data_IF_707418459100
#
_entry.id   IF_707418459100
#
_cell.length_a   1.000
_cell.length_b   1.000
_cell.length_c   1.000
_cell.angle_alpha   90.00
_cell.angle_beta   90.00
_cell.angle_gamma   90.00
#
_symmetry.space_group_name_H-M   'P 1'
#
loop_
_entity.id
_entity.type
_entity.pdbx_description
1 polymer ?
#
# COMPACT_ATOMS: atom_id res chain seq x y z
N UNK A 1 -10.17 4.09 -19.43
CA UNK A 1 -10.74 4.38 -18.04
C UNK A 1 -10.06 3.01 -16.74
N UNK A 2 -9.51 3.91 -15.93
CA UNK A 2 -8.62 3.18 -15.16
C UNK A 2 -9.34 2.49 -13.87
N UNK A 3 -9.39 0.86 -13.91
CA UNK A 3 -10.43 -0.01 -12.72
C UNK A 3 -9.08 -0.14 -11.68
N UNK A 4 -9.69 -0.01 -10.31
CA UNK A 4 -9.32 -0.32 -9.63
C UNK A 4 -9.42 -1.62 -8.77
N UNK A 5 -8.91 -2.94 -8.74
CA UNK A 5 -9.34 -4.20 -7.85
C UNK A 5 -8.61 -4.83 -7.52
N UNK A 6 -9.06 -6.00 -6.97
CA UNK A 6 -8.04 -6.88 -6.14
C UNK A 6 -7.30 -7.64 -7.21
N UNK A 7 -5.76 -7.65 -6.89
CA UNK A 7 -4.91 -8.23 -7.89
C UNK A 7 -5.09 -9.85 -8.13
N UNK A 8 -4.69 -11.09 -8.24
CA UNK A 8 -5.02 -12.36 -8.77
C UNK A 8 -3.05 -12.81 -8.50
N UNK A 9 -3.29 -14.23 -8.36
CA UNK A 9 -1.52 -14.54 -8.54
C UNK A 9 -1.14 -13.95 -10.61
N UNK A 10 -2.35 -14.46 -11.05
CA UNK A 10 -1.84 -14.12 -12.46
C UNK A 10 -1.12 -12.58 -12.44
N UNK A 11 -1.62 -11.56 -12.18
CA UNK A 11 -1.80 -10.16 -12.45
C UNK A 11 -0.40 -10.00 -12.09
N UNK A 12 0.23 -10.99 -10.57
CA UNK A 12 1.17 -10.61 -10.26
C UNK A 12 2.25 -11.17 -10.89
N UNK A 13 2.45 -12.52 -11.77
CA UNK A 13 3.02 -12.66 -12.72
C UNK A 13 3.31 -11.51 -13.54
N UNK A 14 2.17 -11.02 -14.34
CA UNK A 14 2.02 -9.57 -15.27
C UNK A 14 3.38 -8.81 -14.93
N UNK A 15 3.17 -8.08 -13.76
CA UNK A 15 3.70 -7.47 -13.10
C UNK A 15 5.59 -7.78 -13.43
N UNK A 16 5.63 -9.32 -12.90
CA UNK A 16 7.18 -9.62 -12.58
C UNK A 16 7.95 -9.91 -13.90
N UNK A 17 6.53 -10.03 -14.65
CA UNK A 17 7.37 -10.34 -16.07
C UNK A 17 7.37 -9.29 -17.22
N UNK A 18 6.86 -8.02 -16.33
CA UNK A 18 8.01 -6.72 -16.90
C UNK A 18 8.51 -5.98 -16.33
N UNK A 19 8.72 -6.19 -14.63
CA UNK A 19 9.21 -5.43 -13.95
C UNK A 19 9.51 -6.50 -12.51
N UNK A 20 11.02 -7.15 -13.23
CA UNK A 20 11.55 -8.31 -12.48
C UNK A 20 11.57 -7.65 -11.43
N UNK A 21 12.40 -6.36 -11.11
CA UNK A 21 12.77 -5.99 -9.82
C UNK A 21 12.04 -5.77 -8.68
N UNK A 22 10.43 -5.80 -9.05
CA UNK A 22 9.30 -5.66 -8.06
C UNK A 22 9.15 -6.81 -7.00
N UNK A 23 10.32 -7.88 -7.58
CA UNK A 23 9.97 -9.00 -6.53
C UNK A 23 10.27 -9.22 -5.30
N UNK A 24 11.51 -8.31 -5.20
CA UNK A 24 11.44 -7.87 -3.63
C UNK A 24 10.60 -7.34 -2.91
N UNK A 25 10.01 -6.51 -3.21
CA UNK A 25 8.45 -6.25 -2.46
C UNK A 25 7.57 -6.86 -2.48
N UNK A 26 7.50 -8.55 -2.90
CA UNK A 26 6.21 -9.53 -2.69
C UNK A 26 6.23 -10.36 -1.96
N UNK A 27 6.22 -10.08 -0.31
CA UNK A 27 6.77 -10.80 0.63
C UNK A 27 5.59 -10.76 1.40
N UNK A 28 5.88 -12.40 2.25
CA UNK A 28 4.94 -12.14 3.58
C UNK A 28 3.02 -12.70 2.79
N UNK A 29 2.42 -12.92 3.80
CA UNK A 29 1.32 -13.13 3.88
C UNK A 29 0.27 -12.16 2.68
N UNK A 30 0.32 -12.04 1.71
CA UNK A 30 0.10 -10.66 0.70
C UNK A 30 -1.13 -10.65 0.29
N UNK A 31 -1.52 -9.12 -0.15
CA UNK A 31 -2.37 -8.84 -0.89
C UNK A 31 -2.32 -7.43 -1.61
N UNK A 32 -2.42 -7.90 -2.68
CA UNK A 32 -2.70 -7.28 -4.41
C UNK A 32 -3.09 -6.69 -4.38
N UNK A 33 -3.27 -4.99 -4.76
CA UNK A 33 -4.14 -4.61 -5.15
C UNK A 33 -3.48 -3.69 -6.50
N UNK A 34 -4.58 -3.62 -7.62
CA UNK A 34 -3.78 -3.48 -9.27
C UNK A 34 -5.05 -1.81 -9.47
N UNK A 35 -4.24 -1.56 -10.41
CA UNK A 35 -4.47 -0.44 -11.02
C UNK A 35 -4.94 -0.74 -12.38
N UNK A 36 -5.39 -0.90 -13.35
CA UNK A 36 -5.58 -1.27 -14.90
C UNK A 36 -6.05 -0.25 -16.06
N UNK A 37 -5.42 -0.33 -16.67
CA UNK A 37 -6.29 0.90 -17.91
C UNK A 37 -6.39 -0.58 -19.40
N UNK A 38 -7.41 -0.97 -19.32
CA UNK A 38 -7.82 -1.65 -20.52
C UNK A 38 -7.24 -2.80 -19.83
N UNK A 39 -6.09 -3.46 -20.81
CA UNK A 39 -5.19 -4.62 -20.63
C UNK A 39 -4.00 -4.50 -19.45
N UNK A 40 -3.64 -2.87 -19.67
CA UNK A 40 -2.40 -2.75 -18.96
C UNK A 40 -2.57 -2.50 -17.51
N UNK A 41 -1.53 -2.85 -16.85
CA UNK A 41 -1.05 -2.41 -15.60
C UNK A 41 -0.44 -1.57 -15.51
N UNK A 42 -1.23 -0.30 -14.63
CA UNK A 42 -0.84 1.04 -14.87
C UNK A 42 -0.17 1.30 -13.58
N UNK A 43 -0.43 0.63 -12.39
CA UNK A 43 -0.16 0.59 -11.04
C UNK A 43 -0.17 -0.39 -10.11
N UNK A 44 -0.06 -0.20 -8.91
CA UNK A 44 -0.01 -1.66 -7.88
C UNK A 44 0.35 -1.00 -6.13
N UNK A 45 -0.45 -1.82 -5.65
CA UNK A 45 0.25 -1.79 -3.97
C UNK A 45 0.21 -3.17 -3.40
N UNK A 46 1.21 -3.45 -3.02
CA UNK A 46 1.41 -4.78 -2.14
C UNK A 46 1.75 -4.07 -0.42
N UNK A 47 0.40 -4.90 0.12
CA UNK A 47 0.79 -5.11 1.74
C UNK A 47 0.60 -6.51 2.21
N UNK A 48 0.91 -6.74 2.38
CA UNK A 48 0.93 -8.14 3.73
C UNK A 48 0.43 -7.88 5.08
N UNK A 49 -0.06 -8.97 6.00
CA UNK A 49 -0.24 -8.85 7.19
C UNK A 49 0.70 -9.70 7.94
N UNK A 50 0.91 -8.73 9.03
CA UNK A 50 1.92 -9.65 9.98
C UNK A 50 2.07 -9.36 11.95
N UNK A 51 2.02 -9.58 12.37
CA UNK A 51 1.77 -9.27 14.22
C UNK A 51 2.77 -8.06 13.84
N UNK A 52 1.70 -7.17 15.04
CA UNK A 52 2.70 -6.22 15.98
C UNK A 52 3.17 -7.05 17.06
N UNK A 53 4.52 -5.77 17.46
CA UNK A 53 5.41 -6.77 18.38
C UNK A 53 4.71 -6.56 19.77
N UNK A 54 5.07 -7.00 20.76
CA UNK A 54 4.91 -6.98 21.87
C UNK A 54 4.65 -6.29 22.24
N UNK A 55 3.72 -6.05 23.71
CA UNK A 55 2.78 -6.75 24.22
C UNK A 55 1.21 -6.95 23.36
N UNK A 56 0.85 -6.10 22.45
CA UNK A 56 0.62 -5.93 21.36
C UNK A 56 0.02 -7.05 21.08
N UNK A 57 -0.99 -8.01 20.90
CA UNK A 57 -1.10 -9.67 20.51
C UNK A 57 -2.27 -9.20 19.30
N UNK A 58 -2.22 -8.33 18.38
CA UNK A 58 -2.64 -8.41 17.02
C UNK A 58 -1.95 -7.98 16.24
N UNK A 59 -2.83 -7.89 14.83
CA UNK A 59 -2.09 -8.19 13.43
C UNK A 59 -2.06 -6.78 13.06
N UNK A 60 -1.70 -6.46 11.73
CA UNK A 60 -1.79 -5.24 10.85
C UNK A 60 -1.53 -5.48 9.59
N UNK A 61 -1.72 -4.94 8.83
CA UNK A 61 -1.53 -4.39 7.37
C UNK A 61 -0.57 -3.68 7.24
N UNK A 62 0.61 -4.31 6.84
CA UNK A 62 1.53 -3.33 6.39
C UNK A 62 1.99 -2.95 4.86
N UNK A 63 1.62 -2.01 4.04
CA UNK A 63 1.84 -1.78 2.72
C UNK A 63 3.17 -1.81 2.72
N UNK A 64 3.75 -2.51 1.62
CA UNK A 64 5.09 -2.58 1.85
C UNK A 64 5.47 -1.92 0.17
N UNK A 65 4.53 -1.48 -0.55
CA UNK A 65 4.73 -0.78 -1.70
C UNK A 65 3.63 -0.06 -2.79
N UNK A 66 3.68 1.37 -3.21
CA UNK A 66 2.65 1.47 -4.37
C UNK A 66 3.66 2.56 -4.77
N UNK A 67 2.94 2.16 -6.26
CA UNK A 67 3.38 2.95 -7.29
C UNK A 67 2.45 2.79 -8.43
N UNK A 68 2.02 4.03 -9.18
CA UNK A 68 1.74 4.28 -10.92
C UNK A 68 2.80 4.33 -11.54
N UNK A 69 2.87 3.40 -12.22
CA UNK A 69 4.04 3.65 -13.31
C UNK A 69 4.19 4.72 -14.17
N UNK A 70 3.26 5.32 -14.71
CA UNK A 70 2.93 6.44 -15.95
C UNK A 70 2.87 7.59 -15.20
N UNK A 71 3.92 8.43 -15.12
CA UNK A 71 4.34 9.68 -14.84
C UNK A 71 2.84 11.26 -15.22
N UNK A 72 2.22 10.55 -16.66
CA UNK A 72 1.03 11.32 -16.72
C UNK A 72 0.02 10.79 -16.03
N UNK A 73 0.09 9.67 -15.43
CA UNK A 73 -0.91 9.61 -14.83
C UNK A 73 -1.15 9.51 -12.95
N UNK A 74 0.18 10.18 -12.77
CA UNK A 74 0.07 11.00 -11.37
C UNK A 74 -0.59 12.00 -11.18
N UNK A 75 -0.77 11.78 -9.77
CA UNK A 75 -2.04 12.90 -9.62
C UNK A 75 -2.93 12.99 -9.69
N UNK A 76 -3.69 11.84 -9.85
CA UNK A 76 -5.07 11.42 -11.03
C UNK A 76 -5.58 10.59 -9.84
N UNK A 77 -6.00 10.96 -8.55
CA UNK A 77 -6.13 9.56 -7.40
C UNK A 77 -6.04 8.66 -7.45
N UNK A 78 -5.35 8.07 -8.60
CA UNK A 78 -4.78 6.44 -8.79
C UNK A 78 -4.39 5.58 -7.16
N UNK A 79 -3.35 6.69 -7.07
CA UNK A 79 -2.94 6.48 -5.67
C UNK A 79 -3.56 6.23 -4.59
N UNK A 80 -4.44 7.37 -4.48
CA UNK A 80 -5.67 7.38 -3.38
C UNK A 80 -6.48 6.39 -3.47
N UNK A 81 -7.06 5.83 -4.59
CA UNK A 81 -8.09 4.25 -4.57
C UNK A 81 -7.88 3.57 -4.63
N UNK A 82 -6.32 3.02 -4.68
CA UNK A 82 -5.84 1.85 -4.61
C UNK A 82 -5.79 1.54 -2.45
N UNK A 83 -5.19 2.97 -2.29
CA UNK A 83 -5.09 2.84 -0.89
C UNK A 83 -6.65 2.68 -0.22
N UNK A 84 -7.98 3.41 -0.50
CA UNK A 84 -9.06 3.15 -0.11
C UNK A 84 -9.09 1.73 0.02
N UNK A 85 -8.83 0.85 -1.60
CA UNK A 85 -9.08 -0.43 -1.57
C UNK A 85 -8.42 -1.33 -0.34
N UNK A 86 -7.30 -1.37 -0.02
CA UNK A 86 -6.93 -2.06 0.74
C UNK A 86 -7.16 -1.18 1.92
N UNK A 87 -7.83 -0.11 2.40
CA UNK A 87 -8.77 -0.02 3.84
C UNK A 87 -9.46 -0.79 3.81
N UNK A 88 -10.44 -1.31 2.13
CA UNK A 88 -11.78 -2.04 2.25
C UNK A 88 -11.26 -3.46 2.92
N UNK A 89 -9.97 -4.11 2.15
CA UNK A 89 -9.49 -5.47 2.65
C UNK A 89 -9.28 -5.75 3.86
N UNK A 90 -8.55 -4.56 4.16
CA UNK A 90 -8.37 -4.59 5.82
C UNK A 90 -8.87 -4.71 6.80
N UNK A 91 -10.31 -3.89 6.66
CA UNK A 91 -11.77 -3.78 7.55
C UNK A 91 -12.03 -5.08 7.31
N UNK A 92 -12.33 -5.83 6.27
CA UNK A 92 -13.09 -7.05 5.56
C UNK A 92 -12.39 -8.30 6.57
N UNK A 93 -10.66 -7.82 7.18
CA UNK A 93 -10.25 -9.04 7.44
C UNK A 93 -9.82 -8.71 9.15
N UNK A 94 -10.08 -7.66 9.36
CA UNK A 94 -10.67 -7.15 10.96
C UNK A 94 -9.50 -6.94 11.29
N UNK A 95 -8.37 -6.44 10.54
CA UNK A 95 -7.02 -6.29 11.18
C UNK A 95 -6.99 -5.10 12.28
N UNK A 96 -6.17 -4.55 13.21
CA UNK A 96 -5.89 -3.68 14.13
C UNK A 96 -5.31 -2.25 13.44
N UNK A 97 -4.58 -2.34 12.34
CA UNK A 97 -4.49 -1.09 11.73
C UNK A 97 -3.71 -1.42 10.66
N UNK A 98 -3.53 -0.21 9.63
CA UNK A 98 -3.07 -0.52 8.47
C UNK A 98 -1.80 0.53 8.76
N UNK A 99 -0.44 -0.06 8.57
CA UNK A 99 0.98 1.12 8.58
C UNK A 99 1.68 1.10 7.06
N UNK A 100 2.85 2.01 7.22
CA UNK A 100 3.18 2.22 6.00
C UNK A 100 4.66 2.74 6.66
N UNK A 101 5.99 2.54 5.79
CA UNK A 101 6.58 3.65 5.75
C UNK A 101 7.05 4.81 5.09
N UNK A 102 7.41 5.57 5.22
CA UNK A 102 7.82 6.46 3.89
C UNK A 102 8.82 7.46 3.97
N UNK A 103 10.05 7.70 3.50
CA UNK A 103 11.08 8.49 3.54
C UNK A 103 10.16 10.30 3.53
N UNK A 104 11.60 10.29 4.66
CA UNK A 104 11.31 12.03 4.79
C UNK A 104 11.12 13.04 3.84
N UNK A 105 11.78 13.43 2.96
CA UNK A 105 11.70 13.86 1.81
C UNK A 105 10.71 13.39 0.51
N UNK A 106 9.85 12.66 0.50
CA UNK A 106 8.75 12.37 0.04
C UNK A 106 7.52 12.68 -0.11
N UNK A 107 7.26 14.28 0.15
CA UNK A 107 6.59 14.69 0.20
C UNK A 107 5.04 14.18 -0.62
N UNK A 108 5.33 14.22 -1.86
CA UNK A 108 4.13 13.30 -2.23
C UNK A 108 3.22 12.34 -1.85
N UNK A 109 4.39 11.43 -1.37
CA UNK A 109 3.68 9.93 -0.45
C UNK A 109 3.05 10.53 1.22
N UNK A 110 3.76 11.84 1.57
CA UNK A 110 2.87 12.17 3.09
C UNK A 110 1.66 13.14 2.60
N UNK A 111 1.80 13.43 1.42
CA UNK A 111 0.10 14.03 1.03
C UNK A 111 -0.52 13.24 0.82
N UNK A 112 -0.46 11.90 -0.17
CA UNK A 112 -1.13 10.97 -0.35
C UNK A 112 -1.89 9.88 0.93
N UNK A 113 -0.72 9.93 2.12
CA UNK A 113 -1.44 9.45 2.95
C UNK A 113 -2.09 10.24 4.34
N UNK A 114 -1.73 11.62 4.09
CA UNK A 114 -2.45 12.36 4.94
C UNK A 114 -3.92 12.67 4.16
N UNK A 115 -3.95 12.83 3.01
CA UNK A 115 -5.46 12.57 2.35
C UNK A 115 -6.45 11.69 2.64
N UNK A 116 -5.28 9.93 2.83
CA UNK A 116 -6.49 9.32 3.18
C UNK A 116 -6.47 9.00 4.72
N UNK A 117 -6.51 9.73 5.46
CA UNK A 117 -6.79 10.20 7.12
C UNK A 117 -5.17 9.52 7.69
N UNK A 118 -4.52 8.77 7.49
CA UNK A 118 -3.38 8.79 8.06
C UNK A 118 -2.54 9.41 8.87
N UNK A 119 -2.09 8.66 9.74
CA UNK A 119 -1.32 9.51 10.55
C UNK A 119 0.11 9.70 10.50
N UNK A 120 1.02 10.82 10.32
CA UNK A 120 2.30 10.59 10.51
C UNK A 120 2.92 10.39 11.71
N UNK A 121 3.90 9.91 12.33
CA UNK A 121 4.56 9.45 13.23
C UNK A 121 5.43 10.77 13.52
N UNK A 122 5.79 11.44 14.61
CA UNK A 122 6.84 12.78 14.96
C UNK A 122 7.91 12.63 14.63
N UNK A 123 8.24 10.91 15.11
CA UNK A 123 9.78 10.92 14.96
C UNK A 123 10.21 10.08 13.72
N UNK A 124 11.38 10.23 13.22
CA UNK A 124 12.24 9.56 12.46
C UNK A 124 12.68 8.52 13.02
N UNK A 125 12.34 6.90 12.33
CA UNK A 125 13.07 5.25 12.30
C UNK A 125 14.53 5.88 12.13
N UNK A 126 15.25 4.88 13.08
CA UNK A 126 16.64 4.62 12.43
C UNK A 126 17.27 4.63 10.75
N UNK A 127 16.05 4.04 10.22
CA UNK A 127 16.36 4.32 8.81
C UNK A 127 16.41 5.30 8.35
N UNK A 128 15.85 6.22 8.75
CA UNK A 128 15.52 7.73 7.91
C UNK A 128 13.92 7.67 7.74
N UNK A 129 13.45 6.83 7.89
CA UNK A 129 11.61 6.58 7.58
C UNK A 129 11.12 6.61 8.52
N UNK A 130 9.58 7.93 8.08
CA UNK A 130 8.85 7.88 8.99
C UNK A 130 7.28 7.09 8.59
N UNK A 131 7.06 6.34 9.68
CA UNK A 131 5.72 5.81 9.79
C UNK A 131 4.82 6.66 9.86
N UNK A 132 3.86 5.90 8.95
CA UNK A 132 2.11 6.39 8.75
C UNK A 132 1.11 5.27 9.44
N UNK A 133 0.17 5.69 10.01
CA UNK A 133 -0.91 4.68 10.30
C UNK A 133 -1.95 5.27 10.11
N UNK A 134 -3.08 3.97 10.00
CA UNK A 134 -4.49 4.07 9.92
C UNK A 134 -4.75 3.17 10.93
N UNK A 135 -5.51 3.81 12.06
CA UNK A 135 -6.28 3.32 13.00
C UNK A 135 -7.87 3.25 13.41
N UNK A 136 -8.78 2.30 14.34
CA UNK A 136 -9.60 3.11 14.62
C UNK A 136 -11.00 2.65 14.10
N UNK A 137 -10.75 2.62 12.10
CA UNK A 137 -11.96 2.40 11.18
C UNK A 137 -11.55 1.23 10.89
N UNK A 138 -10.80 0.63 11.22
CA UNK A 138 -10.31 -1.25 10.97
C UNK A 138 -10.71 -2.20 11.83
N UNK A 139 -11.58 -2.00 12.84
CA UNK A 139 -12.22 -2.64 14.17
C UNK A 139 -13.56 -2.33 14.15
#
# INVERSE_FOLDING_TARGET
>A
MINIKNGTESDKQRLLSKYPNLDKYFFGNGRLVIAEDGNDIVGFLWAHRRKISAPVEAEEMFINYIEVFKPELRCRGIGTQMVQKIIEIARAEQVYQIRAKVKTENVSSHRLWLKNKFSISPAQMPDGNIAVSFVGYVL
#
